data_IF_406701763044
#
_entry.id   IF_406701763044
#
_cell.length_a   1.000
_cell.length_b   1.000
_cell.length_c   1.000
_cell.angle_alpha   90.00
_cell.angle_beta   90.00
_cell.angle_gamma   90.00
#
_symmetry.space_group_name_H-M   'P 1'
#
loop_
_entity.id
_entity.type
_entity.pdbx_description
1 polymer ?
#
# COMPACT_ATOMS: atom_id res chain seq x y z
N UNK A 1 -14.40 2.18 13.01
CA UNK A 1 -13.93 2.95 12.51
C UNK A 1 -13.16 2.61 11.29
N UNK A 2 -13.13 3.80 10.09
CA UNK A 2 -12.48 2.78 8.66
C UNK A 2 -11.24 3.66 8.83
N UNK A 3 -10.12 3.37 9.02
CA UNK A 3 -8.64 4.06 9.10
C UNK A 3 -7.73 3.58 7.39
N UNK A 4 -7.68 4.84 6.43
CA UNK A 4 -6.64 4.38 5.35
C UNK A 4 -5.63 5.41 5.80
N UNK A 5 -4.30 4.43 6.16
CA UNK A 5 -2.93 5.60 5.81
C UNK A 5 -1.90 5.40 4.86
N UNK A 6 -1.14 5.74 5.00
CA UNK A 6 0.38 5.66 3.50
C UNK A 6 1.13 5.87 4.97
N UNK A 7 1.61 4.86 5.19
CA UNK A 7 2.61 4.45 5.78
C UNK A 7 4.60 4.75 5.06
N UNK A 8 4.94 6.07 5.82
CA UNK A 8 6.41 5.99 5.02
C UNK A 8 7.12 5.58 4.94
N UNK A 9 8.23 5.11 3.92
CA UNK A 9 9.59 4.31 4.30
C UNK A 9 10.30 4.67 5.28
N UNK A 10 10.48 6.10 5.85
CA UNK A 10 10.56 6.13 7.13
C UNK A 10 10.41 6.13 8.35
N UNK A 11 8.96 5.62 8.07
CA UNK A 11 8.41 5.23 9.82
C UNK A 11 8.48 3.55 9.71
N UNK A 12 9.60 3.37 10.09
CA UNK A 12 10.23 1.67 9.97
C UNK A 12 9.40 0.98 11.20
N UNK A 13 9.31 1.84 12.47
CA UNK A 13 8.23 1.13 13.65
C UNK A 13 6.82 0.73 13.30
N UNK A 14 6.17 1.95 12.56
CA UNK A 14 4.77 1.76 12.28
C UNK A 14 4.81 0.63 10.99
N UNK A 15 5.73 0.59 9.74
CA UNK A 15 5.55 -0.51 8.99
C UNK A 15 5.85 -1.91 9.31
N UNK A 16 6.55 -2.11 10.61
CA UNK A 16 6.31 -3.14 10.64
C UNK A 16 5.17 -3.50 11.69
N UNK A 17 4.90 -2.78 12.45
CA UNK A 17 3.52 -3.21 13.44
C UNK A 17 2.54 -2.97 12.39
N UNK A 18 2.50 -2.57 11.38
CA UNK A 18 1.05 -2.97 10.46
C UNK A 18 1.53 -4.37 9.40
N UNK A 19 2.50 -4.58 9.11
CA UNK A 19 2.63 -6.32 8.89
C UNK A 19 2.62 -7.28 9.79
N UNK A 20 2.70 -7.16 11.36
CA UNK A 20 2.80 -8.10 12.44
C UNK A 20 1.18 -8.59 12.63
N UNK A 21 1.30 -9.85 12.05
CA UNK A 21 0.22 -11.08 11.81
C UNK A 21 -0.23 -11.22 10.78
N UNK A 22 0.23 -10.13 9.71
CA UNK A 22 -0.06 -10.72 8.52
C UNK A 22 0.45 -11.72 7.77
N UNK A 23 0.08 -12.66 6.82
CA UNK A 23 1.35 -13.29 5.92
C UNK A 23 1.21 -12.83 4.73
N UNK A 24 2.69 -12.38 4.39
CA UNK A 24 3.20 -11.69 3.46
C UNK A 24 4.41 -12.10 2.73
N UNK A 25 4.87 -11.34 2.09
CA UNK A 25 5.76 -12.19 0.96
C UNK A 25 7.09 -11.17 1.29
N UNK A 26 8.28 -11.58 0.67
CA UNK A 26 9.53 -10.56 0.80
C UNK A 26 9.68 -9.02 0.27
N UNK A 27 8.13 -9.21 -0.48
CA UNK A 27 8.15 -7.42 -1.26
C UNK A 27 7.15 -6.56 -0.40
N UNK A 28 6.96 -7.21 0.70
CA UNK A 28 5.92 -6.36 1.48
C UNK A 28 7.02 -5.37 2.63
N UNK A 29 7.90 -6.30 2.74
CA UNK A 29 8.72 -5.67 3.83
C UNK A 29 9.68 -3.88 3.41
N UNK A 30 9.99 -3.58 4.47
CA UNK A 30 10.62 -2.13 4.32
C UNK A 30 11.92 -1.63 3.32
N UNK A 31 12.44 -3.21 3.54
CA UNK A 31 13.64 -3.15 3.00
C UNK A 31 13.69 -3.34 1.34
N UNK A 32 12.85 -4.20 1.29
CA UNK A 32 12.49 -4.25 -0.26
C UNK A 32 12.31 -3.03 -0.80
N UNK A 33 10.84 -2.37 -0.39
CA UNK A 33 10.32 -1.15 -0.51
C UNK A 33 11.74 -0.20 -0.98
N UNK A 34 12.39 -0.21 0.55
CA UNK A 34 13.55 0.99 0.14
C UNK A 34 14.48 0.56 -0.96
N UNK A 35 14.81 -0.73 -1.27
CA UNK A 35 15.63 -1.07 -2.39
C UNK A 35 15.50 -0.09 -3.57
N UNK A 36 13.76 -0.71 -3.99
CA UNK A 36 13.04 -0.52 -4.93
C UNK A 36 13.10 1.23 -4.88
N UNK A 37 12.73 2.06 -4.06
CA UNK A 37 13.02 3.29 -4.04
C UNK A 37 14.29 4.16 -4.34
N UNK A 38 15.35 3.25 -3.41
CA UNK A 38 17.00 3.98 -3.84
C UNK A 38 16.93 3.63 -5.55
N UNK A 39 16.07 2.71 -6.47
CA UNK A 39 16.59 2.34 -7.97
C UNK A 39 15.54 3.52 -8.81
N UNK A 40 14.44 3.84 -7.92
CA UNK A 40 13.09 4.68 -8.55
C UNK A 40 13.62 5.88 -8.53
N UNK A 41 13.60 6.46 -7.78
CA UNK A 41 13.10 7.47 -6.59
C UNK A 41 11.78 7.71 -6.77
N UNK A 42 11.13 6.83 -6.62
CA UNK A 42 9.49 6.70 -6.71
C UNK A 42 9.15 7.27 -4.51
N UNK A 43 8.36 7.74 -4.53
CA UNK A 43 7.22 8.41 -2.95
C UNK A 43 6.93 6.55 -2.61
N UNK A 44 7.46 6.13 -1.83
CA UNK A 44 7.10 4.79 -1.49
C UNK A 44 6.65 4.93 -0.51
N UNK A 45 5.29 3.86 -0.05
CA UNK A 45 4.78 4.29 0.92
C UNK A 45 3.82 2.31 1.30
N UNK A 46 3.62 2.03 2.77
CA UNK A 46 2.90 0.99 2.87
C UNK A 46 1.43 1.40 3.35
N UNK A 47 0.61 1.53 2.07
CA UNK A 47 -0.67 1.29 2.09
C UNK A 47 -1.32 0.65 3.40
N UNK A 48 -2.32 0.50 4.21
CA UNK A 48 -2.71 0.26 5.52
C UNK A 48 -4.48 0.54 5.67
N UNK A 49 -4.90 -0.53 5.01
CA UNK A 49 -6.59 -0.65 5.88
C UNK A 49 -6.75 -1.07 6.86
N UNK A 50 -7.77 -0.47 8.15
CA UNK A 50 -8.13 -1.16 8.85
C UNK A 50 -9.65 -1.12 9.06
N UNK A 51 -10.37 -1.52 9.10
CA UNK A 51 -11.87 -2.08 9.39
C UNK A 51 -12.09 -3.19 10.14
N UNK A 52 -12.62 -2.84 11.51
CA UNK A 52 -13.60 -4.35 12.75
C UNK A 52 -12.51 -5.30 12.51
N UNK A 53 -11.04 -5.08 13.20
CA UNK A 53 -10.35 -6.48 13.10
C UNK A 53 -9.79 -7.00 11.54
N UNK A 54 -9.94 -6.30 10.99
CA UNK A 54 -9.85 -6.48 9.24
C UNK A 54 -8.53 -5.60 8.71
N UNK A 55 -7.35 -6.17 8.41
CA UNK A 55 -6.53 -4.92 8.48
C UNK A 55 -5.81 -5.69 6.90
N UNK A 56 -5.62 -4.85 5.79
CA UNK A 56 -4.77 -5.26 4.46
C UNK A 56 -4.15 -3.90 4.12
N UNK A 57 -2.74 -4.73 3.82
CA UNK A 57 -1.35 -3.78 2.98
C UNK A 57 -1.03 -3.96 1.75
N UNK A 58 -0.81 -3.03 1.27
CA UNK A 58 -0.08 -3.58 0.25
C UNK A 58 1.09 -2.00 -0.06
N UNK A 59 2.24 -2.36 -0.47
CA UNK A 59 3.68 -1.65 -0.69
C UNK A 59 2.81 -1.04 -2.39
N UNK A 60 2.95 0.78 -2.19
CA UNK A 60 2.48 1.15 -3.31
C UNK A 60 3.56 2.78 -3.24
N UNK A 61 4.15 2.89 -4.66
CA UNK A 61 4.50 4.12 -5.00
C UNK A 61 3.68 4.73 -5.66
N UNK A 62 3.95 6.34 -5.48
CA UNK A 62 3.52 7.31 -6.07
C UNK A 62 4.84 7.71 -7.58
N UNK A 63 4.36 7.81 -8.26
CA UNK A 63 4.53 8.49 -9.68
C UNK A 63 3.90 9.34 -10.23
N UNK A 64 4.48 10.38 -10.82
CA UNK A 64 3.98 11.47 -11.79
C UNK A 64 3.61 11.06 -12.72
N UNK A 65 2.50 11.05 -13.36
CA UNK A 65 2.92 10.49 -14.92
C UNK A 65 1.17 11.77 -15.86
N UNK A 66 1.95 11.97 -17.01
CA UNK A 66 0.93 12.62 -17.45
C UNK A 66 -0.20 14.11 -16.84
N UNK A 67 0.59 14.40 -16.04
CA UNK A 67 -0.10 15.48 -15.07
C UNK A 67 -0.95 15.56 -13.82
N UNK A 68 -0.68 13.91 -13.84
CA UNK A 68 -1.53 13.65 -12.87
C UNK A 68 -0.69 12.15 -11.12
N UNK A 69 -0.73 12.43 -10.76
CA UNK A 69 -0.23 11.44 -9.38
C UNK A 69 -0.57 9.88 -9.55
N UNK A 70 0.09 8.77 -9.93
CA UNK A 70 -0.33 7.28 -10.51
C UNK A 70 0.41 6.73 -9.40
N UNK A 71 -1.03 6.08 -8.23
CA UNK A 71 -0.14 4.92 -7.26
C UNK A 71 0.19 3.30 -8.06
N UNK A 72 1.15 3.40 -7.81
CA UNK A 72 1.53 1.59 -8.35
C UNK A 72 1.99 0.77 -7.24
N UNK A 73 1.67 -0.23 -7.48
CA UNK A 73 2.91 -1.48 -6.74
C UNK A 73 4.66 -1.30 -7.59
N UNK A 74 4.81 -0.97 -6.76
CA UNK A 74 6.33 -1.18 -6.76
C UNK A 74 6.52 -2.07 -7.80
N UNK A 75 7.69 -2.64 -8.90
CA UNK A 75 7.67 -3.48 -9.90
C UNK A 75 8.13 -4.48 -9.33
N UNK A 76 7.15 -5.67 -9.68
CA UNK A 76 7.59 -7.15 -8.99
C UNK A 76 6.66 -7.39 -8.00
N UNK A 77 5.78 -6.94 -7.70
CA UNK A 77 5.04 -7.01 -5.97
C UNK A 77 3.64 -7.66 -6.67
N UNK A 78 3.63 -8.24 -5.22
CA UNK A 78 2.51 -9.45 -5.04
C UNK A 78 0.54 -8.44 -4.77
N UNK A 79 0.84 -7.53 -4.90
CA UNK A 79 -0.47 -6.51 -4.88
C UNK A 79 -0.78 -6.51 -3.14
N UNK A 80 -1.92 -6.71 -2.36
CA UNK A 80 -2.79 -6.61 -1.76
C UNK A 80 -2.73 -8.34 -0.69
N UNK A 81 -2.19 -8.15 0.64
CA UNK A 81 -2.98 -8.99 1.86
C UNK A 81 -3.23 -8.44 2.77
N UNK A 82 -3.61 -9.63 3.80
CA UNK A 82 -4.14 -8.61 4.96
C UNK A 82 -4.37 -10.29 5.91
N UNK A 83 -4.74 -10.12 6.92
CA UNK A 83 -5.06 -11.22 8.20
C UNK A 83 -6.24 -11.58 7.61
N UNK A 84 -7.40 -11.29 6.85
CA UNK A 84 -8.60 -12.20 6.10
C UNK A 84 -9.00 -11.72 5.54
N UNK A 85 -9.61 -12.79 4.23
CA UNK A 85 -10.19 -12.15 3.54
C UNK A 85 -11.31 -11.47 3.56
N UNK A 86 -11.47 -10.48 2.55
CA UNK A 86 -12.41 -9.40 2.99
C UNK A 86 -12.91 -8.50 1.64
N UNK A 87 -13.98 -9.21 1.12
CA UNK A 87 -14.86 -9.21 -0.45
C UNK A 87 -15.24 -7.52 -0.50
N UNK A 88 -15.48 -6.66 0.59
CA UNK A 88 -16.18 -5.14 0.38
C UNK A 88 -14.67 -4.32 0.62
N UNK A 89 -13.56 -4.91 0.41
CA UNK A 89 -12.38 -3.76 0.31
C UNK A 89 -11.88 -3.54 -0.85
N UNK A 90 -12.64 -4.02 -1.66
CA UNK A 90 -12.39 -3.45 -3.43
C UNK A 90 -13.11 -1.77 -3.13
N UNK A 91 -14.27 -1.67 -2.50
CA UNK A 91 -15.40 -0.79 -2.90
C UNK A 91 -14.61 0.09 -1.62
N UNK A 92 -13.46 -0.19 -0.87
CA UNK A 92 -13.07 0.89 0.16
C UNK A 92 -11.71 1.60 -0.87
N UNK A 93 -11.20 0.44 -1.46
CA UNK A 93 -10.18 0.50 -2.00
C UNK A 93 -10.32 2.02 -3.38
N UNK A 94 -11.62 1.73 -3.94
CA UNK A 94 -11.55 2.75 -5.12
C UNK A 94 -12.58 3.91 -4.48
N UNK A 95 -12.88 3.93 -3.42
CA UNK A 95 -13.40 5.01 -2.65
C UNK A 95 -12.07 6.28 -2.14
N UNK A 96 -11.42 5.44 -1.65
CA UNK A 96 -10.00 6.48 -0.90
C UNK A 96 -9.14 6.58 -2.47
N UNK A 97 -8.76 6.09 -3.08
CA UNK A 97 -7.66 6.24 -4.41
C UNK A 97 -8.77 8.02 -5.12
N UNK A 98 -9.72 7.71 -5.30
CA UNK A 98 -11.20 8.89 -6.28
C UNK A 98 -11.13 10.46 -4.35
N UNK A 99 -10.65 9.70 -3.30
CA UNK A 99 -11.21 10.97 -2.99
C UNK A 99 -9.32 11.60 -3.12
N UNK A 100 -8.35 10.70 -2.65
CA UNK A 100 -6.67 11.46 -3.29
C UNK A 100 -6.79 12.05 -4.26
N UNK A 101 -7.77 11.63 -5.45
CA UNK A 101 -7.27 12.13 -6.63
C UNK A 101 -6.45 11.69 -7.33
N UNK A 102 -6.19 10.28 -7.02
CA UNK A 102 -5.02 9.32 -7.68
C UNK A 102 -5.42 8.54 -8.53
N UNK A 103 -4.73 7.99 -9.54
CA UNK A 103 -5.57 6.99 -10.09
C UNK A 103 -4.41 5.62 -10.17
N UNK A 104 -5.36 4.48 -9.76
CA UNK A 104 -4.74 3.57 -9.21
C UNK A 104 -4.54 2.37 -10.24
N UNK A 105 -3.77 1.73 -10.90
CA UNK A 105 -3.34 0.04 -11.89
C UNK A 105 -3.13 -0.52 -10.37
N UNK A 106 -3.87 -0.74 -9.80
CA UNK A 106 -3.30 -1.69 -8.92
C UNK A 106 -4.80 -2.96 -8.63
N UNK A 107 -4.77 -4.02 -9.07
CA UNK A 107 -5.99 -5.30 -9.34
C UNK A 107 -6.40 -5.38 -7.53
N UNK A 108 -7.83 -5.67 -7.45
CA UNK A 108 -8.32 -6.07 -6.05
C UNK A 108 -9.00 -7.32 -6.65
#
# INVERSE_FOLDING_TARGET
>A
MKIHNMIPLESETEWKDALKGIRHSFYHTRESCYAMHLTTGYRTYLYCFEHDGVRIVCPVAERDFGGYTDIVTPYGFSGFTGNVDFSEFQNYWRKFVKEKNMYADISV
#
